data_IF_858848883067
#
_entry.id   IF_858848883067
#
_cell.length_a   1.000
_cell.length_b   1.000
_cell.length_c   1.000
_cell.angle_alpha   90.00
_cell.angle_beta   90.00
_cell.angle_gamma   90.00
#
_symmetry.space_group_name_H-M   'P 1'
#
loop_
_entity.id
_entity.type
_entity.pdbx_description
1 polymer ?
#
# COMPACT_ATOMS: atom_id res chain seq x y z
N UNK A 1 -17.38 -13.93 49.05
CA UNK A 1 -18.41 -12.71 47.98
C UNK A 1 -16.74 -12.15 47.39
N UNK A 2 -16.60 -13.23 46.34
CA UNK A 2 -14.77 -12.55 45.72
C UNK A 2 -15.38 -11.07 44.77
N UNK A 3 -14.68 -10.24 45.18
CA UNK A 3 -14.82 -9.23 43.97
C UNK A 3 -13.78 -9.33 43.37
N UNK A 4 -13.48 -9.53 42.39
CA UNK A 4 -12.08 -9.20 41.66
C UNK A 4 -12.26 -7.88 41.07
N UNK A 5 -10.84 -7.28 40.88
CA UNK A 5 -10.44 -6.20 39.99
C UNK A 5 -9.26 -6.22 39.40
N UNK A 6 -8.80 -5.59 38.33
CA UNK A 6 -10.24 -4.76 37.51
C UNK A 6 -9.97 -5.03 35.51
N UNK A 7 -10.26 -4.65 34.77
CA UNK A 7 -10.50 -4.93 33.41
C UNK A 7 -8.46 -4.55 33.64
N UNK A 8 -7.72 -5.76 32.60
CA UNK A 8 -6.78 -5.82 32.11
C UNK A 8 -6.67 -5.04 30.78
N UNK A 9 -6.17 -3.55 31.17
CA UNK A 9 -6.01 -2.23 30.17
C UNK A 9 -4.33 -2.80 29.87
N UNK A 10 -3.75 -3.26 30.22
CA UNK A 10 -2.04 -3.86 30.09
C UNK A 10 -2.13 -4.42 28.53
N UNK A 11 -2.16 -5.20 28.50
CA UNK A 11 -2.49 -5.65 26.53
C UNK A 11 -2.95 -5.04 26.07
N UNK A 12 -3.98 -4.03 26.14
CA UNK A 12 -4.62 -2.66 25.29
C UNK A 12 -3.91 -1.85 24.50
N UNK A 13 -3.75 -1.50 25.98
CA UNK A 13 -2.21 -0.24 26.20
C UNK A 13 -0.66 -0.56 25.38
N UNK A 14 -0.51 -2.12 25.80
CA UNK A 14 0.76 -2.63 24.97
C UNK A 14 0.44 -2.44 23.34
N UNK A 15 -0.80 -2.85 22.92
CA UNK A 15 -0.73 -3.09 21.49
C UNK A 15 -0.70 -2.03 20.96
N UNK A 16 -1.41 -0.69 21.37
CA UNK A 16 -1.51 0.44 20.57
C UNK A 16 0.12 1.03 20.79
N UNK A 17 0.68 1.31 21.96
CA UNK A 17 2.58 1.32 22.09
C UNK A 17 3.32 0.56 20.44
N UNK A 18 2.88 -0.49 20.62
CA UNK A 18 3.52 -1.12 19.45
C UNK A 18 3.02 -1.16 18.03
N UNK A 19 1.27 -0.93 17.78
CA UNK A 19 1.02 -0.14 16.61
C UNK A 19 1.91 0.86 16.11
N UNK A 20 2.21 1.99 17.15
CA UNK A 20 2.70 3.43 17.05
C UNK A 20 4.34 2.94 16.54
N UNK A 21 5.05 1.78 17.27
CA UNK A 21 6.59 2.04 17.34
C UNK A 21 6.75 0.86 15.66
N UNK A 22 5.72 0.32 15.38
CA UNK A 22 5.79 -0.73 14.19
C UNK A 22 5.43 0.71 12.97
N UNK A 23 4.63 1.39 12.99
CA UNK A 23 4.17 2.64 12.48
C UNK A 23 5.29 3.56 12.11
N UNK A 24 6.03 4.32 13.36
CA UNK A 24 7.25 4.81 13.23
C UNK A 24 8.23 4.33 12.56
N UNK A 25 8.95 2.74 12.52
CA UNK A 25 9.55 2.19 12.14
C UNK A 25 9.20 2.33 10.34
N UNK A 26 8.11 1.65 10.05
CA UNK A 26 7.74 2.33 8.25
C UNK A 26 8.38 3.45 8.20
N UNK A 27 7.69 4.34 8.82
CA UNK A 27 8.01 6.08 8.50
C UNK A 27 9.47 6.09 8.36
N UNK A 28 10.30 5.67 9.27
CA UNK A 28 11.88 5.94 9.00
C UNK A 28 12.71 5.06 7.97
N UNK A 29 11.86 3.57 7.90
CA UNK A 29 12.25 3.03 6.05
C UNK A 29 11.68 4.08 5.22
N UNK A 30 11.27 4.39 4.97
CA UNK A 30 11.22 5.42 3.83
C UNK A 30 12.31 6.53 3.54
N UNK A 31 13.22 6.61 4.77
CA UNK A 31 14.36 7.18 4.67
C UNK A 31 15.58 7.02 4.37
N UNK A 32 15.60 5.46 4.81
CA UNK A 32 16.72 4.50 4.22
C UNK A 32 16.44 4.19 2.94
N UNK A 33 15.44 3.67 2.34
CA UNK A 33 15.08 3.11 0.94
C UNK A 33 14.26 4.39 -0.10
N UNK A 34 14.86 3.71 -1.23
CA UNK A 34 13.94 4.78 -2.12
C UNK A 34 12.26 4.18 -2.05
N UNK A 35 11.95 5.77 -2.45
CA UNK A 35 10.61 5.96 -2.71
C UNK A 35 9.62 4.82 -2.92
N UNK A 36 9.06 3.50 -2.05
CA UNK A 36 7.51 2.34 -3.03
C UNK A 36 8.99 1.47 -3.50
N UNK A 37 9.96 1.28 -3.29
CA UNK A 37 10.82 0.07 -3.60
C UNK A 37 10.11 -0.59 -2.75
N UNK A 38 10.72 -2.47 -3.29
CA UNK A 38 10.16 -3.66 -3.27
C UNK A 38 10.79 -4.05 -1.56
N UNK A 39 12.04 -3.12 -1.57
CA UNK A 39 12.54 -3.22 -0.10
C UNK A 39 11.44 -3.03 1.02
N UNK A 40 10.97 -1.66 0.66
CA UNK A 40 9.98 -0.76 1.84
C UNK A 40 8.38 -1.47 1.62
N UNK A 41 8.09 -1.94 0.28
CA UNK A 41 6.85 -2.82 0.20
C UNK A 41 6.47 -3.70 1.32
N UNK A 42 7.96 -4.82 0.80
CA UNK A 42 8.21 -5.96 2.18
C UNK A 42 8.10 -5.57 3.26
N UNK A 43 8.80 -4.61 3.88
CA UNK A 43 8.53 -3.93 5.17
C UNK A 43 6.97 -3.40 5.84
N UNK A 44 6.44 -3.23 4.95
CA UNK A 44 5.17 -3.03 5.05
C UNK A 44 4.01 -4.25 5.07
N UNK A 45 4.34 -4.99 4.07
CA UNK A 45 3.60 -6.60 4.12
C UNK A 45 4.06 -7.30 5.48
N UNK A 46 5.38 -6.90 5.90
CA UNK A 46 5.56 -7.49 6.95
C UNK A 46 4.94 -7.28 8.44
N UNK A 47 4.82 -5.65 8.16
CA UNK A 47 4.08 -5.15 9.51
C UNK A 47 2.62 -5.01 9.45
N UNK A 48 1.87 -5.56 7.62
CA UNK A 48 0.80 -6.17 7.91
C UNK A 48 0.60 -7.41 8.82
N UNK A 49 1.15 -8.37 8.52
CA UNK A 49 1.01 -9.63 9.13
C UNK A 49 1.29 -10.05 10.30
N UNK A 50 2.56 -8.68 11.14
CA UNK A 50 2.67 -8.78 12.64
C UNK A 50 1.31 -8.23 13.08
N UNK A 51 1.06 -7.43 12.80
CA UNK A 51 -0.62 -6.69 13.21
C UNK A 51 -1.61 -8.09 13.30
N UNK A 52 -1.89 -8.40 12.27
CA UNK A 52 -3.03 -9.03 12.73
C UNK A 52 -2.54 -10.88 13.30
N UNK A 53 -1.05 -10.98 13.53
CA UNK A 53 -0.68 -11.87 14.20
C UNK A 53 -0.85 -11.50 15.97
N UNK A 54 -0.64 -10.20 16.21
CA UNK A 54 -0.36 -9.61 17.34
C UNK A 54 -1.86 -9.81 17.71
N UNK A 55 -3.09 -9.16 16.97
CA UNK A 55 -4.17 -9.02 17.18
C UNK A 55 -4.50 -10.25 17.81
N UNK A 56 -4.62 -11.06 17.03
CA UNK A 56 -5.00 -12.52 17.06
C UNK A 56 -4.57 -13.55 18.66
N UNK A 57 -2.85 -12.92 19.07
CA UNK A 57 -2.88 -12.93 20.56
C UNK A 57 -3.60 -12.57 21.37
N UNK A 58 -3.49 -11.31 20.97
CA UNK A 58 -4.48 -9.95 21.93
C UNK A 58 -5.83 -10.70 22.14
N UNK A 59 -6.74 -11.33 21.25
CA UNK A 59 -7.68 -11.91 21.33
C UNK A 59 -7.81 -12.90 22.47
N UNK A 60 -6.65 -13.92 22.40
CA UNK A 60 -6.40 -14.71 23.60
C UNK A 60 -6.35 -14.52 24.63
N UNK A 61 -5.03 -13.18 24.80
CA UNK A 61 -5.01 -12.89 26.40
C UNK A 61 -6.23 -11.91 26.93
N UNK A 62 -6.94 -11.52 26.33
CA UNK A 62 -8.28 -10.89 27.02
C UNK A 62 -9.57 -11.83 27.02
N UNK A 63 -9.59 -13.11 26.67
CA UNK A 63 -10.32 -13.89 26.85
C UNK A 63 -11.54 -13.79 26.62
N UNK A 64 -12.11 -13.24 25.18
CA UNK A 64 -13.40 -12.55 24.73
C UNK A 64 -14.19 -13.79 24.76
N UNK A 65 -15.70 -12.97 25.19
CA UNK A 65 -16.92 -14.11 25.02
C UNK A 65 -17.04 -14.32 23.85
N UNK A 66 -17.37 -15.45 23.62
CA UNK A 66 -18.39 -16.02 22.04
C UNK A 66 -19.30 -15.57 21.61
N UNK A 67 -19.16 -15.07 20.56
CA UNK A 67 -20.14 -14.60 19.52
C UNK A 67 -21.07 -13.06 19.55
N UNK A 68 -20.04 -11.99 20.46
CA UNK A 68 -20.69 -10.72 20.33
C UNK A 68 -19.81 -10.26 19.71
N UNK A 69 -20.65 -8.87 19.66
CA UNK A 69 -20.09 -8.07 18.19
C UNK A 69 -18.98 -7.81 17.69
N UNK A 70 -18.21 -7.83 18.70
CA UNK A 70 -16.41 -7.64 18.17
C UNK A 70 -16.13 -8.70 17.34
N UNK A 71 -16.67 -9.70 17.75
CA UNK A 71 -16.00 -10.96 16.23
C UNK A 71 -16.81 -10.54 14.99
N UNK A 72 -17.96 -10.02 14.85
CA UNK A 72 -18.38 -9.62 13.47
C UNK A 72 -17.72 -8.68 13.05
N UNK A 73 -17.21 -8.07 14.22
CA UNK A 73 -16.29 -6.71 13.55
C UNK A 73 -15.12 -7.02 12.79
N UNK A 74 -14.82 -8.21 13.55
CA UNK A 74 -13.27 -8.60 13.13
C UNK A 74 -13.41 -9.83 12.37
N UNK A 75 -14.60 -10.35 11.60
CA UNK A 75 -15.15 -11.11 10.72
C UNK A 75 -14.86 -10.34 9.26
N UNK A 76 -15.71 -9.20 9.33
CA UNK A 76 -15.57 -8.16 8.53
C UNK A 76 -14.32 -7.74 7.92
N UNK A 77 -13.38 -6.77 8.99
CA UNK A 77 -12.22 -6.86 8.50
C UNK A 77 -11.75 -7.44 8.54
N UNK A 78 -10.97 -8.92 8.65
CA UNK A 78 -10.83 -10.26 8.21
C UNK A 78 -10.98 -10.34 6.53
N UNK A 79 -12.41 -10.41 6.14
CA UNK A 79 -12.99 -10.56 5.05
C UNK A 79 -12.56 -9.58 4.23
N UNK A 80 -12.30 -8.43 4.26
CA UNK A 80 -11.34 -7.19 3.70
C UNK A 80 -10.32 -7.40 3.20
N UNK A 81 -9.76 -7.62 4.51
CA UNK A 81 -8.41 -7.93 4.28
C UNK A 81 -7.49 -9.15 3.45
N UNK A 82 -8.79 -9.98 3.42
CA UNK A 82 -8.56 -11.03 2.42
C UNK A 82 -8.49 -10.48 0.90
N UNK A 83 -9.69 -9.95 0.59
CA UNK A 83 -10.21 -9.58 -0.53
C UNK A 83 -9.26 -8.12 -0.71
N UNK A 84 -8.38 -7.61 -0.44
CA UNK A 84 -7.58 -6.79 -0.25
C UNK A 84 -6.17 -7.19 -0.75
N UNK A 85 -5.49 -8.73 -0.02
CA UNK A 85 -4.73 -9.47 -0.68
C UNK A 85 -4.63 -10.10 -1.87
N UNK A 86 -6.31 -10.46 -2.22
CA UNK A 86 -6.17 -10.88 -3.46
C UNK A 86 -5.92 -9.98 -4.71
N UNK A 87 -6.33 -8.99 -4.09
CA UNK A 87 -6.44 -7.36 -5.80
C UNK A 87 -4.71 -7.68 -5.37
N UNK A 88 -3.93 -7.36 -4.51
CA UNK A 88 -2.26 -7.12 -4.58
C UNK A 88 -1.63 -8.71 -5.03
N UNK A 89 -2.01 -10.01 -4.79
CA UNK A 89 -1.80 -11.07 -5.34
C UNK A 89 -1.91 -10.91 -6.79
N UNK A 90 -2.73 -10.29 -7.70
CA UNK A 90 -3.33 -10.23 -8.84
C UNK A 90 -2.26 -9.13 -9.92
N UNK A 91 -2.35 -8.22 -8.98
CA UNK A 91 -1.25 -6.87 -9.44
C UNK A 91 0.13 -7.63 -9.64
N UNK A 92 0.72 -7.91 -8.47
CA UNK A 92 2.03 -8.49 -8.69
C UNK A 92 1.99 -10.00 -9.69
N UNK A 93 1.09 -10.56 -9.88
CA UNK A 93 0.93 -12.08 -11.05
C UNK A 93 1.28 -11.27 -12.53
N UNK A 94 0.29 -10.05 -12.23
CA UNK A 94 0.25 -9.25 -13.46
C UNK A 94 1.54 -8.39 -14.35
N UNK A 95 2.33 -7.87 -12.62
CA UNK A 95 3.44 -7.68 -13.31
C UNK A 95 4.98 -8.53 -13.50
N UNK A 96 4.55 -9.55 -12.58
CA UNK A 96 5.40 -10.37 -13.23
C UNK A 96 5.44 -11.27 -14.85
N UNK A 97 4.24 -11.40 -15.41
CA UNK A 97 4.15 -11.91 -16.76
C UNK A 97 4.23 -10.80 -17.33
N UNK A 98 4.62 -9.53 -17.01
CA UNK A 98 5.41 -8.25 -17.72
C UNK A 98 6.40 -8.59 -17.77
N UNK A 99 7.05 -8.66 -16.65
CA UNK A 99 8.81 -8.74 -16.48
C UNK A 99 9.27 -9.95 -17.39
N UNK A 100 8.68 -11.30 -17.66
CA UNK A 100 8.65 -11.93 -18.66
C UNK A 100 8.84 -11.53 -19.67
N UNK A 101 8.30 -10.84 -20.43
CA UNK A 101 8.27 -10.07 -21.60
C UNK A 101 9.55 -9.05 -21.61
N UNK A 102 9.65 -8.26 -20.57
CA UNK A 102 10.85 -7.38 -20.60
C UNK A 102 12.31 -8.08 -20.70
N UNK A 103 12.36 -9.37 -19.82
CA UNK A 103 13.74 -10.45 -20.07
C UNK A 103 13.92 -10.80 -21.39
N UNK A 104 13.07 -11.34 -22.14
CA UNK A 104 13.38 -11.41 -23.52
C UNK A 104 14.22 -10.60 -24.20
N UNK A 105 13.96 -9.07 -23.84
CA UNK A 105 14.49 -8.38 -24.34
C UNK A 105 16.09 -8.11 -24.26
N UNK A 106 15.81 -8.00 -22.81
CA UNK A 106 17.53 -7.85 -22.55
C UNK A 106 18.43 -9.21 -23.39
N UNK A 107 17.56 -10.76 -23.06
CA UNK A 107 18.53 -11.65 -23.58
C UNK A 107 18.86 -11.40 -25.22
N UNK A 108 17.88 -10.35 -25.61
CA UNK A 108 18.42 -10.09 -27.16
C UNK A 108 19.40 -8.89 -27.84
N UNK A 109 19.45 -8.45 -26.36
CA UNK A 109 20.30 -7.13 -26.62
C UNK A 109 21.83 -7.79 -26.35
N UNK A 110 22.19 -9.34 -25.34
CA UNK A 110 23.49 -9.66 -25.72
C UNK A 110 23.76 -10.24 -26.32
N UNK A 111 22.77 -10.30 -27.74
CA UNK A 111 23.29 -10.82 -28.95
C UNK A 111 23.82 -9.72 -29.78
N UNK A 112 23.28 -8.46 -28.99
CA UNK A 112 23.38 -7.56 -30.33
C UNK A 112 24.80 -6.88 -30.00
N UNK A 113 24.85 -7.05 -28.64
CA UNK A 113 26.54 -6.78 -28.22
C UNK A 113 27.65 -7.35 -28.66
N UNK A 114 27.04 -8.47 -29.23
CA UNK A 114 28.51 -9.45 -30.01
C UNK A 114 28.12 -9.58 -31.45
N UNK A 115 27.27 -8.44 -31.87
CA UNK A 115 27.25 -8.56 -33.80
C UNK A 115 26.21 -7.24 -33.97
N UNK A 116 26.81 -6.70 -33.91
CA UNK A 116 26.04 -4.93 -34.45
C UNK A 116 25.58 -5.10 -35.39
N UNK A 117 24.14 -5.32 -35.81
CA UNK A 117 23.47 -5.12 -37.24
C UNK A 117 22.24 -4.25 -37.12
N UNK A 118 22.00 -3.84 -37.73
CA UNK A 118 20.77 -2.53 -38.27
C UNK A 118 19.45 -3.43 -37.50
N UNK A 119 19.34 -5.02 -38.40
CA UNK A 119 18.53 -5.25 -38.50
C UNK A 119 17.96 -6.04 -36.92
N UNK A 120 19.12 -6.20 -35.75
CA UNK A 120 18.79 -6.45 -34.17
C UNK A 120 18.43 -5.09 -33.91
N UNK A 121 18.89 -3.98 -34.34
CA UNK A 121 18.51 -2.71 -33.72
C UNK A 121 17.26 -2.89 -33.74
N UNK A 122 16.16 -3.48 -34.86
CA UNK A 122 14.80 -2.80 -35.35
C UNK A 122 14.44 -3.96 -34.80
N UNK A 123 15.14 -4.82 -34.52
CA UNK A 123 14.10 -6.07 -33.58
C UNK A 123 13.85 -5.48 -32.05
N UNK A 124 14.92 -4.90 -31.77
CA UNK A 124 15.18 -4.58 -30.36
C UNK A 124 14.18 -3.47 -29.98
N UNK A 125 14.03 -2.81 -30.89
CA UNK A 125 13.45 -1.18 -30.98
C UNK A 125 11.69 -1.37 -30.98
N UNK A 126 11.16 -2.90 -31.85
CA UNK A 126 9.92 -3.52 -31.85
C UNK A 126 9.47 -3.94 -30.57
N UNK A 127 10.23 -4.77 -29.93
CA UNK A 127 10.18 -5.38 -29.03
C UNK A 127 10.03 -4.75 -27.43
N UNK A 128 10.68 -3.39 -27.60
CA UNK A 128 10.62 -2.51 -26.84
C UNK A 128 8.98 -1.71 -26.90
N UNK A 129 8.58 -1.68 -27.84
CA UNK A 129 7.64 -1.14 -28.53
C UNK A 129 6.23 -2.16 -27.86
N UNK A 130 6.48 -2.77 -27.99
CA UNK A 130 5.90 -4.07 -27.66
C UNK A 130 5.50 -4.43 -26.09
N UNK A 131 6.56 -4.24 -24.91
CA UNK A 131 6.55 -3.99 -24.03
C UNK A 131 5.88 -2.93 -23.49
N UNK A 132 6.15 -2.21 -23.99
CA UNK A 132 5.77 -0.54 -23.69
C UNK A 132 3.74 -0.41 -23.84
N UNK A 133 3.55 -1.25 -24.54
CA UNK A 133 2.42 -1.66 -25.34
C UNK A 133 1.60 -2.03 -23.95
N UNK A 134 2.36 -3.62 -23.74
CA UNK A 134 1.39 -4.21 -22.19
C UNK A 134 1.71 -3.55 -21.38
N UNK A 135 2.63 -2.42 -20.63
CA UNK A 135 2.24 -2.05 -19.70
C UNK A 135 1.36 -1.06 -19.36
N UNK A 136 0.39 -0.58 -20.67
CA UNK A 136 -0.62 0.59 -20.91
C UNK A 136 -1.43 -0.53 -20.67
N UNK A 137 -1.68 -1.59 -21.27
CA UNK A 137 -2.61 -2.25 -20.83
C UNK A 137 -2.44 -2.84 -19.37
N UNK A 138 -1.93 -3.42 -19.26
CA UNK A 138 -1.76 -3.84 -17.29
C UNK A 138 -2.13 -2.35 -16.54
N UNK A 139 -1.88 -1.14 -16.93
CA UNK A 139 -1.93 0.11 -15.79
C UNK A 139 -3.57 0.15 -16.23
N UNK A 140 -4.25 0.59 -17.57
CA UNK A 140 -5.69 -0.05 -17.36
C UNK A 140 -6.52 -1.24 -16.91
N UNK A 141 -5.97 -2.42 -16.90
CA UNK A 141 -6.44 -3.16 -16.15
C UNK A 141 -6.48 -3.75 -14.70
N UNK A 142 -5.51 -2.87 -14.22
CA UNK A 142 -5.31 -2.09 -13.01
C UNK A 142 -6.03 -1.04 -12.23
N UNK A 143 -6.16 -0.41 -13.36
CA UNK A 143 -7.13 0.76 -12.75
C UNK A 143 -8.61 0.51 -12.85
N UNK A 144 -8.84 -0.82 -13.92
CA UNK A 144 -10.23 -1.53 -13.62
C UNK A 144 -10.49 -2.26 -12.37
N UNK A 145 -9.47 -2.98 -12.05
CA UNK A 145 -9.57 -3.45 -11.02
C UNK A 145 -9.81 -2.86 -9.17
N UNK A 146 -8.83 -1.88 -9.52
CA UNK A 146 -9.14 -0.88 -8.60
C UNK A 146 -10.22 -0.26 -8.18
N UNK A 147 -10.68 0.04 -9.31
CA UNK A 147 -12.05 0.83 -9.37
C UNK A 147 -13.39 -0.13 -9.33
N UNK A 148 -13.45 -1.47 -9.74
CA UNK A 148 -14.55 -2.33 -9.28
C UNK A 148 -14.26 -2.92 -7.53
N UNK A 149 -13.23 -3.31 -7.16
CA UNK A 149 -13.18 -3.89 -5.93
C UNK A 149 -12.50 -3.17 -5.03
N UNK A 150 -11.94 -2.22 -5.50
CA UNK A 150 -11.17 -1.40 -4.09
C UNK A 150 -12.19 -0.18 -3.33
N UNK A 151 -13.15 0.33 -4.30
CA UNK A 151 -14.37 0.91 -3.84
C UNK A 151 -14.87 -0.08 -3.17
N UNK A 152 -15.72 -1.36 -3.31
CA UNK A 152 -16.15 -2.03 -2.87
C UNK A 152 -15.21 -2.36 -1.73
N UNK A 153 -14.13 -2.25 -1.37
CA UNK A 153 -13.58 -2.66 0.22
C UNK A 153 -13.89 -1.61 1.13
N UNK A 154 -13.95 0.10 0.81
CA UNK A 154 -14.25 0.94 1.76
C UNK A 154 -12.79 1.39 2.19
N UNK A 155 -11.63 1.42 1.00
CA UNK A 155 -10.35 1.56 1.47
C UNK A 155 -10.33 3.40 1.55
N UNK A 156 -11.53 3.72 1.49
CA UNK A 156 -11.44 5.77 2.19
C UNK A 156 -11.63 5.53 3.35
N UNK A 157 -10.39 5.86 3.48
CA UNK A 157 -9.85 6.82 4.75
C UNK A 157 -11.27 7.79 5.34
N UNK A 158 -12.13 7.27 5.89
CA UNK A 158 -13.38 7.53 6.31
C UNK A 158 -13.07 8.44 7.15
N UNK A 159 -13.12 10.23 6.65
CA UNK A 159 -12.90 11.21 7.78
C UNK A 159 -14.12 11.61 8.38
N UNK A 160 -14.65 10.70 7.69
CA UNK A 160 -16.35 10.60 8.43
C UNK A 160 -16.89 10.54 10.38
N UNK A 161 -15.48 10.60 11.09
CA UNK A 161 -15.41 10.55 12.32
C UNK A 161 -16.56 11.26 12.95
N UNK A 162 -17.10 12.35 12.80
CA UNK A 162 -18.29 12.85 13.30
C UNK A 162 -19.22 12.28 13.00
N UNK A 163 -19.76 11.21 12.41
CA UNK A 163 -20.79 10.48 12.48
C UNK A 163 -21.61 10.01 14.10
N UNK A 164 -19.74 9.10 14.07
CA UNK A 164 -20.00 8.12 15.12
C UNK A 164 -19.53 8.34 16.49
N UNK A 165 -18.80 10.04 16.43
CA UNK A 165 -18.87 10.52 17.77
C UNK A 165 -19.57 11.33 18.58
N UNK A 166 -20.93 11.09 18.18
CA UNK A 166 -21.68 11.90 19.08
C UNK A 166 -23.08 11.42 19.72
N UNK A 167 -22.72 9.84 19.97
CA UNK A 167 -23.29 9.45 20.75
C UNK A 167 -22.33 9.22 21.83
N UNK A 168 -22.38 9.94 23.27
CA UNK A 168 -21.30 10.25 24.14
C UNK A 168 -21.95 8.99 25.19
N UNK A 169 -22.44 7.84 24.80
CA UNK A 169 -22.14 6.85 25.44
C UNK A 169 -21.51 5.89 25.20
N UNK A 170 -20.66 5.78 24.08
CA UNK A 170 -19.78 5.02 23.56
C UNK A 170 -18.58 5.38 23.79
N UNK A 171 -17.93 6.31 24.62
CA UNK A 171 -16.86 6.05 24.77
C UNK A 171 -16.03 5.40 26.20
N UNK A 172 -17.32 5.19 26.80
CA UNK A 172 -16.74 3.61 28.05
C UNK A 172 -16.50 2.47 27.32
N UNK A 173 -16.66 2.39 26.10
CA UNK A 173 -16.90 1.44 25.02
C UNK A 173 -15.23 1.28 24.14
N UNK A 174 -14.23 2.42 23.94
CA UNK A 174 -13.03 2.68 23.84
C UNK A 174 -11.96 1.88 24.83
N UNK A 175 -12.28 1.67 26.06
CA UNK A 175 -11.22 0.93 26.85
C UNK A 175 -11.07 -0.80 26.70
N UNK A 176 -10.83 -0.97 25.35
CA UNK A 176 -11.16 -2.39 24.88
C UNK A 176 -10.91 -3.00 23.55
N UNK A 177 -11.04 -4.31 23.26
CA UNK A 177 -10.61 -4.74 22.64
C UNK A 177 -11.11 -3.91 20.77
N UNK A 178 -12.97 -3.76 20.74
CA UNK A 178 -12.81 -2.99 20.19
C UNK A 178 -12.58 -1.45 19.41
N UNK A 179 -11.53 -0.72 20.67
CA UNK A 179 -10.89 0.21 19.63
C UNK A 179 -9.91 -0.22 19.25
N UNK A 180 -9.31 -1.74 19.23
CA UNK A 180 -8.19 -2.28 19.05
C UNK A 180 -8.31 -2.36 17.37
N UNK A 181 -9.44 -2.90 17.17
CA UNK A 181 -9.85 -3.50 16.17
C UNK A 181 -10.39 -2.12 15.25
N UNK A 182 -10.87 -0.93 15.63
CA UNK A 182 -10.55 0.14 15.02
C UNK A 182 -9.84 0.70 14.80
N UNK A 183 -8.37 0.55 15.51
CA UNK A 183 -7.64 1.45 15.05
C UNK A 183 -6.65 0.57 14.15
N UNK A 184 -6.87 -0.86 14.19
CA UNK A 184 -6.17 -1.69 13.02
C UNK A 184 -6.84 -1.72 11.79
N UNK A 185 -8.19 -1.53 12.03
CA UNK A 185 -8.75 -1.12 10.41
C UNK A 185 -8.31 0.21 9.56
N UNK A 186 -7.62 1.66 10.40
CA UNK A 186 -7.37 2.52 9.99
C UNK A 186 -5.37 2.39 9.22
N UNK A 187 -5.03 1.67 10.10
CA UNK A 187 -3.53 0.71 9.86
C UNK A 187 -3.71 0.35 8.86
N UNK A 188 -4.37 -0.96 9.23
CA UNK A 188 -4.23 -1.60 7.69
C UNK A 188 -4.68 -1.23 6.64
N UNK A 189 -5.94 0.20 6.14
CA UNK A 189 -5.94 0.21 5.14
C UNK A 189 -4.98 1.77 4.69
N UNK A 190 -4.61 2.13 5.54
CA UNK A 190 -3.25 2.55 5.20
C UNK A 190 -2.42 1.82 4.43
N UNK A 191 -1.53 1.04 4.93
CA UNK A 191 -1.06 -0.15 5.10
C UNK A 191 -1.02 -0.77 3.78
N UNK A 192 -2.55 -0.85 3.25
CA UNK A 192 -3.16 -1.42 1.81
C UNK A 192 -3.30 -0.49 0.83
N UNK A 193 -3.51 0.94 0.99
CA UNK A 193 -3.19 2.21 0.22
C UNK A 193 -1.95 1.92 -0.31
N UNK A 194 -0.63 2.15 0.33
CA UNK A 194 0.55 1.69 -0.02
C UNK A 194 0.96 0.52 -0.97
N UNK A 195 0.50 -0.63 -0.12
CA UNK A 195 0.37 -1.44 -0.91
C UNK A 195 0.01 -1.67 -2.91
N UNK A 196 -1.27 -0.88 -2.38
CA UNK A 196 -1.96 -0.95 -3.50
C UNK A 196 -1.15 0.52 -4.97
N UNK A 197 -0.97 1.17 -4.38
CA UNK A 197 -0.26 2.29 -5.08
C UNK A 197 1.26 1.49 -5.80
N UNK A 198 1.91 0.99 -4.99
CA UNK A 198 3.06 0.27 -5.00
C UNK A 198 3.00 -1.04 -6.06
N UNK A 199 1.76 -1.57 -5.76
CA UNK A 199 1.83 -2.93 -7.11
C UNK A 199 0.83 -3.21 -7.89
N UNK A 200 0.27 -2.21 -7.76
CA UNK A 200 -1.02 -2.33 -8.45
C UNK A 200 -1.79 -1.26 -8.93
N UNK A 201 -2.00 0.00 -9.00
CA UNK A 201 -2.48 1.18 -9.76
C UNK A 201 -2.76 2.43 -8.56
N UNK A 202 -1.44 3.45 -8.39
CA UNK A 202 -1.70 4.19 -7.86
C UNK A 202 -3.22 5.87 -8.29
N UNK A 203 -4.00 5.91 -7.56
CA UNK A 203 -5.32 6.70 -7.48
C UNK A 203 -5.68 7.63 -6.82
N UNK A 204 -5.04 8.76 -7.16
CA UNK A 204 -5.05 10.32 -6.45
C UNK A 204 -6.32 10.34 -5.51
N UNK A 205 -7.39 10.57 -5.85
CA UNK A 205 -8.48 10.44 -5.40
C UNK A 205 -8.89 9.95 -3.68
N UNK A 206 -7.98 8.83 -3.49
CA UNK A 206 -8.22 7.67 -2.42
C UNK A 206 -7.34 8.44 -1.15
N UNK A 207 -6.21 9.20 -1.75
CA UNK A 207 -5.31 10.15 -0.39
C UNK A 207 -5.73 11.41 -0.36
N UNK A 208 -6.50 12.17 -1.18
CA UNK A 208 -7.32 13.75 -0.85
C UNK A 208 -8.06 13.52 -0.09
N UNK A 209 -9.02 12.14 0.28
CA UNK A 209 -9.55 12.26 1.42
C UNK A 209 -9.31 12.24 2.67
N UNK A 210 -8.10 11.35 2.98
CA UNK A 210 -7.35 11.39 4.13
C UNK A 210 -6.27 12.83 4.93
N UNK A 211 -6.42 13.68 3.77
CA UNK A 211 -6.25 15.20 4.42
C UNK A 211 -7.10 15.38 5.42
N UNK A 212 -8.42 14.95 5.69
CA UNK A 212 -9.32 15.94 6.27
C UNK A 212 -9.09 15.89 7.93
N UNK A 213 -7.96 15.13 8.15
CA UNK A 213 -7.84 14.82 9.46
C UNK A 213 -6.64 16.13 9.90
N UNK A 214 -6.78 17.11 9.02
CA UNK A 214 -5.79 18.13 9.04
C UNK A 214 -6.49 18.90 10.17
N UNK A 215 -7.51 19.21 10.60
CA UNK A 215 -8.20 20.55 11.10
C UNK A 215 -9.15 19.67 12.14
N UNK A 216 -9.17 20.07 13.66
CA UNK A 216 -9.75 20.03 14.62
C UNK A 216 -10.59 18.83 15.11
N UNK A 217 -9.92 17.71 16.11
CA UNK A 217 -10.25 17.69 17.26
C UNK A 217 -9.21 16.43 18.17
N UNK A 218 -8.92 17.25 19.04
CA UNK A 218 -8.22 16.62 20.00
C UNK A 218 -8.46 15.54 20.57
N UNK A 219 -8.38 14.34 20.39
CA UNK A 219 -8.67 12.84 20.66
C UNK A 219 -7.50 11.95 21.55
N UNK A 220 -7.97 11.87 22.73
CA UNK A 220 -7.08 11.71 23.70
C UNK A 220 -7.52 10.16 23.84
N UNK A 221 -6.28 9.12 23.81
CA UNK A 221 -6.25 7.91 24.02
C UNK A 221 -6.02 7.18 22.35
N UNK A 222 -4.48 6.75 21.77
CA UNK A 222 -4.84 6.37 20.72
C UNK A 222 -3.29 7.79 19.76
N UNK A 223 -3.13 8.61 20.02
CA UNK A 223 -2.83 9.97 19.76
C UNK A 223 -1.54 9.43 19.10
N UNK A 224 -0.46 8.50 19.26
CA UNK A 224 0.73 8.68 18.93
C UNK A 224 0.72 7.75 17.37
N UNK A 225 -0.13 6.51 17.63
CA UNK A 225 -0.42 5.97 16.23
C UNK A 225 -1.24 6.78 15.54
N UNK A 226 -2.24 7.49 15.65
CA UNK A 226 -2.92 8.31 14.70
C UNK A 226 -1.28 9.53 14.07
N UNK A 227 -0.83 9.88 15.14
CA UNK A 227 0.57 11.30 14.54
C UNK A 227 1.32 10.28 13.78
N UNK A 228 1.28 9.10 13.76
CA UNK A 228 2.33 8.16 12.93
C UNK A 228 2.04 7.74 11.57
N UNK A 229 0.66 7.90 11.70
CA UNK A 229 -0.20 7.58 10.58
C UNK A 229 -0.47 9.08 9.41
N UNK A 230 -0.82 10.02 10.14
CA UNK A 230 -0.40 11.55 9.54
C UNK A 230 1.04 12.13 9.35
N UNK A 231 1.86 11.45 9.42
CA UNK A 231 2.99 11.26 8.91
C UNK A 231 3.64 11.04 7.78
N UNK A 232 3.46 9.20 7.99
CA UNK A 232 3.17 8.29 7.22
C UNK A 232 2.46 8.62 5.79
N UNK A 233 1.07 9.44 6.32
CA UNK A 233 1.07 9.35 4.75
C UNK A 233 1.27 10.80 4.12
N UNK A 234 1.35 11.67 5.00
CA UNK A 234 2.11 12.99 4.62
C UNK A 234 3.43 12.34 3.23
N UNK A 235 3.66 11.63 3.92
CA UNK A 235 5.22 11.25 3.28
C UNK A 235 5.18 10.57 2.09
N UNK A 236 4.55 9.75 2.07
CA UNK A 236 3.67 9.47 0.97
C UNK A 236 3.11 10.07 0.05
N UNK A 237 2.02 10.90 0.04
CA UNK A 237 1.62 12.28 -0.84
C UNK A 237 2.77 13.00 -1.42
N UNK A 238 3.93 13.21 -0.28
CA UNK A 238 4.61 14.46 -1.11
C UNK A 238 5.03 13.91 -1.90
N UNK A 239 5.61 12.23 -1.63
CA UNK A 239 6.71 11.48 -2.32
C UNK A 239 6.40 11.17 -3.81
N UNK A 240 4.88 10.91 -3.48
CA UNK A 240 4.09 10.79 -5.16
C UNK A 240 3.62 11.97 -5.78
N UNK A 241 3.78 13.54 -5.14
CA UNK A 241 4.52 14.75 -5.92
C UNK A 241 5.12 14.40 -6.56
N UNK A 242 6.47 14.69 -6.25
CA UNK A 242 7.78 15.00 -6.38
C UNK A 242 8.17 13.82 -7.47
N UNK A 243 7.38 12.52 -7.34
CA UNK A 243 7.45 11.40 -8.59
C UNK A 243 7.05 11.91 -10.25
N UNK A 244 5.80 11.91 -9.82
CA UNK A 244 5.09 12.86 -10.69
C UNK A 244 4.85 14.25 -11.21
N UNK A 245 5.96 14.61 -12.19
CA UNK A 245 5.94 16.60 -12.38
C UNK A 245 4.98 17.09 -12.34
N UNK A 246 3.68 16.47 -12.54
CA UNK A 246 2.08 16.68 -12.70
C UNK A 246 1.08 15.87 -12.22
N UNK A 247 0.04 16.34 -11.84
CA UNK A 247 -1.16 15.62 -10.77
C UNK A 247 -1.96 14.53 -11.83
N UNK A 248 -1.71 14.34 -12.72
CA UNK A 248 -2.23 13.68 -13.54
C UNK A 248 -1.08 12.66 -13.92
N UNK A 249 0.54 12.92 -13.90
CA UNK A 249 1.69 12.10 -13.92
C UNK A 249 2.05 10.71 -12.71
N UNK A 250 0.96 11.07 -11.89
CA UNK A 250 1.34 10.38 -10.41
C UNK A 250 0.34 9.93 -9.94
N UNK A 251 -0.52 8.90 -11.48
CA UNK A 251 -1.36 8.09 -11.96
C UNK A 251 -0.74 6.73 -12.56
N UNK A 252 -1.22 5.85 -11.96
CA UNK A 252 0.15 4.75 -11.95
C UNK A 252 0.73 3.15 -11.24
N UNK A 253 1.51 2.94 -11.72
CA UNK A 253 2.31 1.97 -10.83
C UNK A 253 3.51 2.54 -10.03
N UNK A 254 3.27 2.65 -8.93
CA UNK A 254 4.33 3.61 -8.04
C UNK A 254 5.79 2.78 -7.63
N UNK A 255 5.91 1.14 -7.98
CA UNK A 255 7.05 0.74 -7.43
C UNK A 255 8.12 1.47 -8.47
N UNK A 256 8.89 1.52 -7.64
CA UNK A 256 9.99 2.13 -7.68
C UNK A 256 11.42 1.59 -8.99
N UNK A 257 11.35 0.23 -8.57
CA UNK A 257 12.48 -0.80 -9.88
C UNK A 257 11.31 -0.86 -11.14
N UNK A 258 10.29 -0.91 -10.79
CA UNK A 258 9.16 -1.40 -12.20
C UNK A 258 9.52 0.14 -12.98
N UNK A 259 9.30 1.76 -12.34
CA UNK A 259 9.53 2.63 -12.92
C UNK A 259 11.22 3.43 -13.11
N UNK A 260 11.95 2.35 -12.71
CA UNK A 260 13.65 2.65 -13.31
C UNK A 260 13.80 1.57 -14.28
N UNK A 261 12.59 0.58 -14.19
CA UNK A 261 13.09 -0.50 -15.66
C UNK A 261 12.52 0.29 -16.84
N UNK A 262 11.22 1.23 -16.25
CA UNK A 262 10.81 1.49 -18.03
C UNK A 262 11.53 2.94 -17.99
N UNK A 263 12.13 3.84 -17.49
CA UNK A 263 12.97 4.62 -17.82
C UNK A 263 13.91 4.47 -18.57
N UNK A 264 14.73 3.30 -18.43
CA UNK A 264 15.80 2.58 -18.81
C UNK A 264 15.51 2.08 -20.21
N UNK A 265 14.09 1.21 -20.20
CA UNK A 265 14.10 0.96 -21.73
C UNK A 265 13.72 1.96 -22.18
N UNK A 266 13.31 3.18 -22.38
CA UNK A 266 13.09 4.61 -22.96
C UNK A 266 14.54 4.90 -23.41
N UNK A 267 15.30 5.01 -22.68
CA UNK A 267 16.38 5.48 -22.77
C UNK A 267 17.20 4.36 -23.53
N UNK A 268 17.24 3.21 -23.58
CA UNK A 268 17.75 2.60 -24.45
C UNK A 268 16.95 2.58 -26.07
N UNK A 269 15.58 2.67 -26.17
CA UNK A 269 15.15 2.68 -27.34
C UNK A 269 15.75 4.33 -28.26
N UNK A 270 15.70 5.50 -27.44
CA UNK A 270 16.46 6.72 -27.61
C UNK A 270 17.80 6.32 -28.58
N UNK A 271 18.59 5.48 -27.13
CA UNK A 271 19.93 5.16 -28.35
C UNK A 271 20.06 4.29 -29.35
N UNK A 272 19.13 3.61 -29.53
CA UNK A 272 19.06 2.58 -30.72
C UNK A 272 18.41 3.57 -31.85
N UNK A 273 17.53 4.13 -31.90
CA UNK A 273 17.26 5.01 -32.79
C UNK A 273 18.21 6.10 -32.81
N UNK A 274 18.50 6.80 -32.45
CA UNK A 274 19.56 8.00 -32.42
C UNK A 274 21.35 7.53 -33.46
N UNK A 275 21.36 5.96 -32.64
CA UNK A 275 22.96 4.99 -33.22
C UNK A 275 22.24 4.74 -34.84
N UNK A 276 21.10 4.24 -34.92
CA UNK A 276 21.14 4.08 -36.52
C UNK A 276 21.09 5.35 -37.60
N UNK A 277 20.99 6.00 -37.10
CA UNK A 277 20.97 7.04 -38.09
C UNK A 277 22.08 7.99 -38.87
N UNK A 278 23.49 6.95 -38.54
CA UNK A 278 24.50 7.18 -38.99
C UNK A 278 25.00 6.58 -39.85
N UNK A 279 24.51 5.73 -40.98
CA UNK A 279 25.12 5.16 -42.36
C UNK A 279 24.16 5.36 -43.22
#
# INVERSE_FOLDING_TARGET
MFMDPPCNLAPVSGFYSMLSRELDDIDQSFLSHNFISVQFLSKVLASLQSFHSRLTTLVQELHLPVGEKWLDEYMDESSRLWEACLVLKSGVLAMENHHSSGANIASSLDGYRHHSNAQVSRQVIRAIVGCQREVIVLEEENKRLIKTRVEALSLKFEGNFNSVMIESSWFNAFNGFRGVLHAMRNVNSLLLLILLAGLVYCWPPFWQGAAAFREGEQMTFGSASMDSIARLQRRVENGMDQVGGQPASSAGIMLYEFRQARIAMEELRAGLESGGAVE
#
